data_IF_195578566781
#
_entry.id   IF_195578566781
#
_cell.length_a   1.000
_cell.length_b   1.000
_cell.length_c   1.000
_cell.angle_alpha   90.00
_cell.angle_beta   90.00
_cell.angle_gamma   90.00
#
_symmetry.space_group_name_H-M   'P 1'
#
loop_
_entity.id
_entity.type
_entity.pdbx_description
1 polymer ?
#
# COMPACT_ATOMS: atom_id res chain seq x y z
N UNK A 1 -26.15 11.72 15.85
CA UNK A 1 -26.35 11.24 14.44
C UNK A 1 -25.40 11.33 13.43
N UNK A 2 -25.24 12.86 12.87
CA UNK A 2 -24.56 13.13 11.37
C UNK A 2 -23.18 12.50 11.57
N UNK A 3 -22.43 12.86 12.83
CA UNK A 3 -21.20 12.70 12.97
C UNK A 3 -21.03 11.03 13.07
N UNK A 4 -21.52 10.23 13.86
CA UNK A 4 -21.37 9.04 13.13
C UNK A 4 -21.53 8.14 12.33
N UNK A 5 -22.23 9.02 11.04
CA UNK A 5 -22.23 8.85 9.78
C UNK A 5 -21.30 9.30 9.07
N UNK A 6 -20.54 10.46 9.22
CA UNK A 6 -19.30 11.11 8.60
C UNK A 6 -18.05 10.07 8.96
N UNK A 7 -17.86 9.34 10.68
CA UNK A 7 -16.86 8.70 11.14
C UNK A 7 -17.08 6.90 9.89
N UNK A 8 -18.36 6.64 10.20
CA UNK A 8 -18.53 5.30 9.26
C UNK A 8 -18.30 5.30 7.58
N UNK A 9 -18.62 6.35 7.10
CA UNK A 9 -18.71 6.64 5.39
C UNK A 9 -17.01 7.42 5.08
N UNK A 10 -16.33 8.06 6.24
CA UNK A 10 -14.50 8.41 6.32
C UNK A 10 -14.05 6.97 6.60
N UNK A 11 -14.02 5.77 6.83
CA UNK A 11 -13.38 4.97 7.12
C UNK A 11 -13.73 3.89 5.98
N UNK A 12 -15.18 3.80 5.80
CA UNK A 12 -15.22 3.16 4.26
C UNK A 12 -14.30 3.82 3.11
N UNK A 13 -14.30 5.37 2.97
CA UNK A 13 -13.49 5.83 1.99
C UNK A 13 -12.35 5.47 1.93
N UNK A 14 -11.80 5.40 3.32
CA UNK A 14 -10.04 5.61 3.81
C UNK A 14 -10.15 3.79 3.33
N UNK A 15 -10.80 2.84 3.27
CA UNK A 15 -10.75 1.41 3.06
C UNK A 15 -10.56 1.11 1.79
N UNK A 16 -11.45 2.23 0.58
CA UNK A 16 -11.46 2.17 -0.86
C UNK A 16 -9.67 2.28 -0.45
N UNK A 17 -9.47 3.63 -0.65
CA UNK A 17 -8.12 4.20 -0.94
C UNK A 17 -7.25 3.05 -0.50
N UNK A 18 -6.88 2.80 0.55
CA UNK A 18 -5.94 1.82 1.28
C UNK A 18 -5.49 0.31 0.25
N UNK A 19 -6.91 -0.31 -0.25
CA UNK A 19 -6.55 -0.84 -0.90
C UNK A 19 -6.71 -0.47 -2.28
N UNK A 20 -7.22 0.27 -3.00
CA UNK A 20 -6.02 1.19 -4.27
C UNK A 20 -4.87 1.05 -4.36
N UNK A 21 -4.00 1.85 -2.99
CA UNK A 21 -3.02 2.13 -2.92
C UNK A 21 -1.71 0.97 -2.68
N UNK A 22 -2.73 0.01 -2.12
CA UNK A 22 -1.77 -1.26 -1.75
C UNK A 22 -1.50 -2.12 -2.61
N UNK A 23 -2.49 -2.63 -3.56
CA UNK A 23 -2.61 -3.14 -5.04
C UNK A 23 -1.77 -2.36 -6.34
N UNK A 24 -1.92 -1.00 -6.01
CA UNK A 24 -1.40 0.10 -7.17
C UNK A 24 0.52 -0.62 -6.74
N UNK A 25 0.47 -0.32 -5.50
CA UNK A 25 2.20 -0.76 -5.06
C UNK A 25 2.46 -1.81 -5.39
N UNK A 26 1.82 -2.74 -4.93
CA UNK A 26 2.15 -4.65 -5.16
C UNK A 26 2.68 -4.72 -6.63
N UNK A 27 1.88 -4.19 -7.92
CA UNK A 27 1.64 -4.02 -8.93
C UNK A 27 2.82 -3.73 -9.80
N UNK A 28 2.99 -2.33 -9.34
CA UNK A 28 4.17 -1.47 -10.14
C UNK A 28 5.79 -2.26 -9.52
N UNK A 29 5.61 -2.75 -8.26
CA UNK A 29 6.87 -3.58 -7.27
C UNK A 29 7.03 -5.00 -8.48
N UNK A 30 5.71 -5.60 -8.62
CA UNK A 30 6.31 -6.47 -9.68
C UNK A 30 6.39 -6.81 -10.94
N UNK A 31 6.29 -5.41 -11.71
CA UNK A 31 6.10 -4.99 -12.80
C UNK A 31 7.97 -4.62 -13.21
N UNK A 32 8.13 -3.85 -11.92
CA UNK A 32 9.32 -3.33 -11.86
C UNK A 32 10.69 -4.66 -11.73
N UNK A 33 10.25 -5.89 -11.14
CA UNK A 33 10.94 -6.52 -11.07
C UNK A 33 10.86 -7.57 -12.05
N UNK A 34 9.55 -7.92 -12.73
CA UNK A 34 9.81 -8.45 -14.11
C UNK A 34 10.91 -7.64 -15.21
N UNK A 35 10.13 -6.43 -15.22
CA UNK A 35 11.48 -5.53 -16.26
C UNK A 35 12.72 -5.56 -16.06
N UNK A 36 13.40 -5.64 -14.85
CA UNK A 36 14.80 -6.01 -14.23
C UNK A 36 15.28 -7.30 -14.76
N UNK A 37 14.15 -8.28 -14.22
CA UNK A 37 14.81 -9.32 -14.77
C UNK A 37 15.11 -9.37 -16.47
N UNK A 38 14.20 -9.07 -17.08
CA UNK A 38 13.99 -9.35 -18.78
C UNK A 38 14.85 -8.33 -19.11
N UNK A 39 15.18 -7.36 -18.45
CA UNK A 39 16.64 -6.17 -19.03
C UNK A 39 18.05 -6.79 -18.54
N UNK A 40 18.59 -7.87 -17.94
CA UNK A 40 19.21 -8.31 -17.14
C UNK A 40 20.04 -9.54 -18.24
N UNK A 41 18.37 -9.95 -18.26
CA UNK A 41 19.34 -11.21 -18.83
C UNK A 41 17.88 -10.96 -20.57
N UNK A 42 18.59 -10.52 -21.59
CA UNK A 42 17.81 -10.12 -23.06
C UNK A 42 17.73 -11.63 -23.82
N UNK A 43 16.69 -11.89 -24.53
CA UNK A 43 16.55 -12.84 -25.31
C UNK A 43 16.14 -14.14 -24.39
N UNK A 44 16.24 -14.30 -22.85
CA UNK A 44 15.72 -15.17 -22.60
C UNK A 44 14.00 -15.34 -22.14
N UNK A 45 13.98 -17.17 -22.78
CA UNK A 45 12.68 -17.63 -22.44
C UNK A 45 12.00 -18.21 -21.34
N UNK A 46 13.38 -18.74 -20.03
CA UNK A 46 13.05 -19.39 -19.29
C UNK A 46 11.97 -18.27 -18.32
N UNK A 47 10.47 -19.04 -18.57
CA UNK A 47 9.76 -18.34 -17.45
C UNK A 47 9.40 -19.14 -16.32
N UNK A 48 10.57 -20.38 -16.03
CA UNK A 48 10.55 -20.94 -14.55
C UNK A 48 11.31 -19.86 -13.85
N UNK A 49 12.75 -19.40 -14.72
CA UNK A 49 13.66 -19.07 -13.57
C UNK A 49 12.74 -17.17 -13.27
N UNK A 50 12.15 -16.49 -14.17
CA UNK A 50 11.69 -15.48 -14.30
C UNK A 50 10.94 -15.40 -13.30
N UNK A 51 9.42 -16.84 -12.75
CA UNK A 51 9.14 -16.64 -11.85
C UNK A 51 9.41 -16.76 -10.72
N UNK A 52 10.45 -17.29 -10.45
CA UNK A 52 11.39 -17.91 -9.12
C UNK A 52 11.56 -16.35 -8.73
N UNK A 53 12.62 -15.68 -9.70
CA UNK A 53 13.42 -14.35 -9.16
C UNK A 53 12.45 -13.10 -8.80
N UNK A 54 11.25 -13.14 -9.37
CA UNK A 54 9.98 -12.16 -8.86
C UNK A 54 9.10 -12.71 -7.77
N UNK A 55 9.04 -14.09 -7.75
CA UNK A 55 8.39 -14.64 -6.39
C UNK A 55 9.29 -13.96 -5.17
N UNK A 56 11.10 -14.41 -5.22
CA UNK A 56 11.93 -13.86 -4.08
C UNK A 56 11.72 -12.52 -3.86
N UNK A 57 11.85 -11.43 -5.00
CA UNK A 57 11.88 -10.08 -5.04
C UNK A 57 10.47 -9.46 -4.45
N UNK A 58 9.39 -10.53 -4.76
CA UNK A 58 8.18 -10.58 -3.70
C UNK A 58 8.18 -10.24 -2.36
N UNK A 59 8.94 -11.52 -2.12
CA UNK A 59 9.03 -11.99 -0.42
C UNK A 59 9.48 -10.67 0.24
N UNK A 60 10.75 -10.61 -0.36
CA UNK A 60 11.06 -9.42 0.12
C UNK A 60 10.97 -8.03 0.41
N UNK A 61 10.60 -7.92 -0.49
CA UNK A 61 8.93 -6.90 -0.39
C UNK A 61 8.53 -7.14 0.52
N UNK A 62 7.39 -7.96 0.64
CA UNK A 62 6.61 -8.24 1.70
C UNK A 62 7.42 -8.54 3.20
N UNK A 63 8.57 -8.86 3.31
CA UNK A 63 8.99 -9.19 4.67
C UNK A 63 9.67 -7.65 4.84
N UNK A 64 9.79 -6.44 4.10
CA UNK A 64 9.92 -4.63 4.22
C UNK A 64 8.71 -4.19 5.20
N UNK A 65 9.53 -3.00 5.68
CA UNK A 65 8.43 -1.92 5.98
C UNK A 65 7.27 -1.03 4.96
N UNK A 66 7.57 -1.63 3.48
CA UNK A 66 7.63 -0.80 3.03
C UNK A 66 6.01 -0.87 2.94
N UNK A 67 5.40 -2.40 2.24
CA UNK A 67 3.83 -2.64 2.70
C UNK A 67 3.54 -2.03 3.85
N UNK A 68 3.79 -2.05 5.14
CA UNK A 68 3.17 -1.47 6.25
C UNK A 68 2.94 0.00 6.02
N UNK A 69 4.15 0.85 5.69
CA UNK A 69 4.00 2.31 5.21
C UNK A 69 2.62 2.49 4.75
N UNK A 70 1.92 1.43 3.48
CA UNK A 70 0.63 2.14 3.19
C UNK A 70 -0.64 1.78 4.23
N UNK A 71 -0.46 1.72 5.35
CA UNK A 71 -1.58 1.78 6.41
C UNK A 71 -1.41 2.50 6.81
N UNK A 72 -0.24 3.86 7.06
CA UNK A 72 -0.33 5.29 7.03
C UNK A 72 -1.47 6.02 6.67
N UNK A 73 -2.27 5.66 5.33
CA UNK A 73 -3.22 5.80 5.39
C UNK A 73 -4.64 5.98 6.07
N UNK A 74 -4.63 5.28 6.70
CA UNK A 74 -5.53 5.02 8.22
C UNK A 74 -5.19 5.90 9.43
N UNK A 75 -3.56 5.89 9.76
CA UNK A 75 -3.34 6.27 11.04
C UNK A 75 -3.31 7.72 11.14
N UNK A 76 -2.83 8.57 9.60
CA UNK A 76 -2.41 10.15 9.69
C UNK A 76 -3.68 10.58 9.61
N UNK A 77 -5.35 10.41 8.98
CA UNK A 77 -6.03 10.81 8.95
C UNK A 77 -7.01 11.07 10.25
N UNK A 78 -6.65 9.46 11.17
CA UNK A 78 -7.44 9.51 12.53
C UNK A 78 -6.87 10.57 13.19
N UNK A 79 -4.89 10.32 13.30
CA UNK A 79 -4.55 11.49 14.33
C UNK A 79 -4.76 12.60 14.11
N UNK A 80 -5.33 13.20 12.50
CA UNK A 80 -5.27 14.99 12.20
C UNK A 80 -6.73 14.91 12.84
N UNK A 81 -7.69 13.80 12.77
CA UNK A 81 -8.94 14.19 13.12
C UNK A 81 -9.04 14.53 15.07
N UNK A 82 -8.19 13.78 15.47
CA UNK A 82 -8.42 13.69 16.63
C UNK A 82 -7.82 14.46 17.25
N UNK A 83 -5.97 15.01 16.63
CA UNK A 83 -5.94 16.33 16.96
C UNK A 83 -6.30 17.92 17.13
N UNK A 84 -7.44 17.95 15.77
CA UNK A 84 -8.65 18.87 15.54
C UNK A 84 -9.68 18.88 17.14
N UNK A 85 -9.74 17.53 17.01
CA UNK A 85 -11.47 17.64 18.03
C UNK A 85 -10.38 17.99 19.73
N UNK A 86 -9.41 17.77 19.63
CA UNK A 86 -8.48 17.90 21.09
C UNK A 86 -8.53 19.39 20.86
N UNK A 87 -7.81 19.65 20.25
CA UNK A 87 -7.43 21.45 20.15
C UNK A 87 -8.88 22.32 20.46
N UNK A 88 -9.96 21.93 19.68
CA UNK A 88 -11.49 22.45 19.93
C UNK A 88 -11.90 22.84 21.18
N UNK A 89 -11.59 21.28 21.64
CA UNK A 89 -12.54 21.08 23.26
C UNK A 89 -11.87 21.39 24.17
N UNK A 90 -10.52 21.48 24.08
CA UNK A 90 -9.89 21.85 24.89
C UNK A 90 -9.06 23.48 25.30
N UNK A 91 -10.36 24.77 24.63
CA UNK A 91 -9.64 25.97 24.51
C UNK A 91 -11.15 26.68 24.81
#
# INVERSE_FOLDING_TARGET
>A
MAFIKLVIFGFIALTVIYWSVAIYARSVRKERLEKSFDGAHPGNTDRAARDAFVTAGMTAYNASIRPKLVGLVYVVPTIVIGSIIYMINMN
#
